data_IF_930081523433
#
_entry.id   IF_930081523433
#
_cell.length_a   1.000
_cell.length_b   1.000
_cell.length_c   1.000
_cell.angle_alpha   90.00
_cell.angle_beta   90.00
_cell.angle_gamma   90.00
#
_symmetry.space_group_name_H-M   'P 1'
#
loop_
_entity.id
_entity.type
_entity.pdbx_description
1 polymer ?
#
# COMPACT_ATOMS: atom_id res chain seq x y z
N UNK A 1 12.78 26.21 -20.47
CA UNK A 1 13.44 26.44 -18.71
C UNK A 1 12.56 25.85 -17.85
N UNK A 2 12.91 24.32 -16.86
CA UNK A 2 12.91 23.87 -16.48
C UNK A 2 12.59 24.86 -14.59
N UNK A 3 11.51 24.61 -14.63
CA UNK A 3 10.98 25.41 -13.26
C UNK A 3 10.35 24.55 -12.40
N UNK A 4 9.99 24.52 -11.48
CA UNK A 4 9.76 23.98 -9.72
C UNK A 4 9.61 25.11 -8.94
N UNK A 5 8.04 24.50 -7.96
CA UNK A 5 7.72 25.39 -6.59
C UNK A 5 7.89 24.44 -5.98
N UNK A 6 8.06 25.44 -4.43
CA UNK A 6 7.96 25.03 -3.48
C UNK A 6 7.18 24.03 -2.83
N UNK A 7 7.09 23.08 -1.80
CA UNK A 7 6.04 22.15 -1.14
C UNK A 7 5.78 22.67 0.61
N UNK A 8 4.57 22.35 0.50
CA UNK A 8 4.40 23.51 2.01
C UNK A 8 5.23 22.71 3.07
N UNK A 9 5.80 21.62 3.10
CA UNK A 9 6.42 21.24 4.08
C UNK A 9 7.94 22.03 3.75
N UNK A 10 8.97 21.87 2.79
CA UNK A 10 9.90 22.45 1.91
C UNK A 10 9.93 24.07 2.37
N UNK A 11 8.61 24.32 2.61
CA UNK A 11 8.90 26.27 2.77
C UNK A 11 8.50 26.37 4.66
N UNK A 12 7.98 25.54 5.31
CA UNK A 12 8.40 25.23 7.01
C UNK A 12 9.78 25.27 6.95
N UNK A 13 10.62 23.89 6.15
CA UNK A 13 12.60 24.46 6.99
C UNK A 13 12.63 25.61 6.06
N UNK A 14 12.71 25.75 5.44
CA UNK A 14 13.09 27.48 4.83
C UNK A 14 12.63 28.25 5.52
N UNK A 15 11.31 28.42 6.22
CA UNK A 15 10.71 29.36 7.26
C UNK A 15 11.71 29.15 8.95
N UNK A 16 11.91 27.63 9.21
CA UNK A 16 13.04 27.95 10.28
C UNK A 16 14.27 28.45 10.27
N UNK A 17 14.82 28.12 8.94
CA UNK A 17 16.25 28.09 8.62
C UNK A 17 16.46 29.45 8.58
N UNK A 18 15.27 30.43 7.96
CA UNK A 18 15.60 31.91 7.58
C UNK A 18 15.54 32.53 9.10
N UNK A 19 14.70 31.88 9.96
CA UNK A 19 14.50 32.76 11.55
C UNK A 19 15.66 31.84 12.21
N UNK A 20 16.53 31.20 11.77
CA UNK A 20 17.62 30.79 12.39
C UNK A 20 18.48 32.07 12.60
N UNK A 21 18.24 32.69 11.17
CA UNK A 21 19.38 33.76 10.50
C UNK A 21 18.98 35.16 11.18
N UNK A 22 17.82 35.35 11.70
CA UNK A 22 17.03 36.19 12.43
C UNK A 22 16.60 37.29 10.65
N UNK A 23 16.23 36.68 9.82
CA UNK A 23 15.71 37.37 8.45
C UNK A 23 14.53 36.82 8.20
N UNK A 24 13.35 38.13 7.89
CA UNK A 24 12.28 37.96 7.57
C UNK A 24 11.95 37.28 6.34
N UNK A 25 10.74 37.23 5.85
CA UNK A 25 10.55 36.59 4.51
C UNK A 25 11.23 36.77 3.01
N UNK A 26 11.23 38.46 3.81
CA UNK A 26 11.64 39.50 2.03
C UNK A 26 13.00 40.20 2.68
N UNK A 27 13.64 39.79 3.82
CA UNK A 27 14.83 40.47 3.64
C UNK A 27 15.84 40.60 3.05
N UNK A 28 16.34 42.17 3.08
CA UNK A 28 17.50 42.32 1.96
C UNK A 28 18.26 41.68 1.97
N UNK A 29 18.74 41.04 3.10
CA UNK A 29 20.02 40.37 3.08
C UNK A 29 19.75 38.99 2.50
N UNK A 30 18.37 38.33 2.76
CA UNK A 30 18.06 37.35 1.42
C UNK A 30 18.24 37.49 0.34
N UNK A 31 17.67 38.56 0.03
CA UNK A 31 17.82 38.64 -1.60
C UNK A 31 18.99 39.42 -2.59
N UNK A 32 19.86 39.50 -1.29
CA UNK A 32 21.25 39.90 -1.59
C UNK A 32 22.26 38.68 -1.55
N UNK A 33 21.61 38.10 -1.01
CA UNK A 33 22.41 36.62 -0.86
C UNK A 33 22.26 35.69 -1.41
N UNK A 34 21.30 35.45 -1.53
CA UNK A 34 20.41 34.60 -3.03
C UNK A 34 20.83 35.19 -4.39
N UNK A 35 21.51 36.38 -4.86
CA UNK A 35 21.32 37.06 -6.06
C UNK A 35 20.11 37.09 -6.65
N UNK A 36 19.13 37.40 -6.17
CA UNK A 36 17.32 37.14 -6.56
C UNK A 36 16.89 38.72 -6.18
N UNK A 37 15.64 38.26 -6.37
CA UNK A 37 14.59 39.76 -6.05
C UNK A 37 13.43 39.56 -5.09
N UNK A 38 13.45 40.65 -4.09
CA UNK A 38 11.54 40.59 -3.59
C UNK A 38 10.60 39.99 -4.24
N UNK A 39 10.71 40.11 -5.55
CA UNK A 39 9.31 39.48 -6.42
C UNK A 39 9.64 38.11 -6.32
N UNK A 40 10.77 37.31 -6.92
CA UNK A 40 11.75 36.23 -6.60
C UNK A 40 11.00 35.22 -5.22
N UNK A 41 11.50 35.98 -4.32
CA UNK A 41 11.22 35.00 -2.73
C UNK A 41 9.35 35.85 -2.55
N UNK A 42 8.87 36.49 -3.01
CA UNK A 42 7.57 36.78 -3.18
C UNK A 42 6.95 35.37 -3.87
N UNK A 43 7.41 34.97 -5.38
CA UNK A 43 6.79 33.97 -5.92
C UNK A 43 7.16 32.92 -5.04
N UNK A 44 8.22 32.65 -4.49
CA UNK A 44 8.80 31.10 -3.76
C UNK A 44 7.71 31.16 -2.78
N UNK A 45 7.45 32.13 -2.07
CA UNK A 45 6.14 31.99 -0.53
C UNK A 45 5.24 31.71 -0.84
N UNK A 46 4.61 32.25 -2.32
CA UNK A 46 3.44 31.82 -2.95
C UNK A 46 2.58 30.71 -3.28
N UNK A 47 4.30 29.81 -3.69
CA UNK A 47 4.33 28.53 -4.18
C UNK A 47 3.97 28.49 -5.33
N UNK A 48 4.50 29.63 -6.34
CA UNK A 48 4.24 30.15 -7.71
C UNK A 48 5.26 28.98 -8.12
N UNK A 49 5.29 29.05 -9.32
CA UNK A 49 6.69 28.01 -10.51
C UNK A 49 7.52 29.15 -10.96
N UNK A 50 8.85 28.79 -9.89
CA UNK A 50 10.16 30.05 -10.68
C UNK A 50 11.46 29.02 -11.17
N UNK A 51 12.12 29.42 -11.86
CA UNK A 51 13.33 28.94 -12.48
C UNK A 51 14.41 28.00 -11.53
N UNK A 52 14.46 26.77 -11.78
CA UNK A 52 15.64 25.91 -11.07
C UNK A 52 16.77 26.88 -10.61
N UNK A 53 17.63 27.75 -11.30
CA UNK A 53 18.51 28.04 -10.76
C UNK A 53 18.53 29.02 -9.22
N UNK A 54 17.43 30.03 -10.20
CA UNK A 54 16.88 31.14 -8.87
C UNK A 54 16.04 30.55 -7.70
N UNK A 55 15.89 28.96 -7.78
CA UNK A 55 14.92 28.02 -6.50
C UNK A 55 16.00 27.59 -5.91
N UNK A 56 17.39 27.01 -6.43
CA UNK A 56 19.10 26.52 -5.68
C UNK A 56 19.18 28.01 -4.76
N UNK A 57 19.51 29.03 -5.29
CA UNK A 57 19.61 30.43 -5.16
C UNK A 57 19.31 30.65 -3.60
N UNK A 58 18.20 30.80 -3.54
CA UNK A 58 17.13 31.20 -2.73
C UNK A 58 17.37 29.92 -1.50
N UNK A 59 17.29 28.92 -1.37
CA UNK A 59 17.85 27.58 -0.75
C UNK A 59 18.91 27.81 -0.04
N UNK A 60 19.90 28.07 -1.13
CA UNK A 60 21.27 27.87 -0.53
C UNK A 60 21.68 29.61 -0.09
N UNK A 61 21.36 30.69 -0.24
CA UNK A 61 21.17 31.44 1.02
C UNK A 61 20.81 31.30 2.23
N UNK A 62 19.70 30.61 2.76
CA UNK A 62 19.15 30.22 4.38
C UNK A 62 20.26 28.97 4.32
N UNK A 63 21.42 28.24 3.72
CA UNK A 63 21.95 27.58 4.00
C UNK A 63 21.30 25.74 3.70
N UNK A 64 20.02 25.77 3.11
CA UNK A 64 19.95 24.72 2.50
C UNK A 64 20.55 24.48 1.34
N UNK A 65 21.13 23.20 1.15
CA UNK A 65 22.14 23.00 -0.34
C UNK A 65 21.39 21.58 -0.77
N UNK A 66 20.25 20.59 -0.18
CA UNK A 66 19.29 20.17 -0.84
C UNK A 66 18.06 20.50 -1.15
N UNK A 67 18.17 21.21 -2.53
CA UNK A 67 16.91 22.48 -2.41
C UNK A 67 15.81 21.36 -3.38
N UNK A 68 16.66 19.88 -3.95
CA UNK A 68 15.15 19.19 -4.84
C UNK A 68 14.52 18.88 -2.98
N UNK A 69 14.36 18.59 -2.31
CA UNK A 69 14.08 18.11 -1.12
C UNK A 69 12.66 19.34 -0.83
N UNK A 70 12.75 20.62 -0.79
CA UNK A 70 11.88 21.52 -0.90
C UNK A 70 10.88 21.53 -1.96
N UNK A 71 11.57 21.28 -3.12
CA UNK A 71 10.26 21.45 -4.18
C UNK A 71 8.71 20.49 -4.22
N UNK A 72 8.03 20.40 -4.44
CA UNK A 72 6.67 19.94 -4.68
C UNK A 72 6.87 19.22 -5.22
N UNK A 73 7.75 18.86 -6.45
CA UNK A 73 7.98 17.60 -7.05
C UNK A 73 8.62 16.61 -6.17
N UNK A 74 9.36 16.74 -5.16
CA UNK A 74 10.08 15.52 -4.27
C UNK A 74 8.81 15.97 -2.86
N UNK A 75 8.08 16.79 -2.68
CA UNK A 75 7.27 16.64 -1.11
C UNK A 75 6.41 15.39 -2.26
N UNK A 76 5.34 15.30 -3.11
CA UNK A 76 4.72 14.89 -3.99
C UNK A 76 5.35 13.38 -4.63
N UNK A 77 6.45 13.19 -4.61
CA UNK A 77 7.82 11.75 -4.39
C UNK A 77 7.76 11.72 -3.03
N UNK A 78 7.52 12.31 -2.23
CA UNK A 78 8.11 11.48 -0.74
C UNK A 78 7.12 10.08 -0.20
N UNK A 79 6.04 10.68 -0.46
CA UNK A 79 4.88 9.07 -0.08
C UNK A 79 5.69 8.00 -1.01
N UNK A 80 5.71 8.34 -2.14
CA UNK A 80 5.75 7.46 -3.02
C UNK A 80 7.29 6.21 -2.41
N UNK A 81 8.45 7.02 -2.84
CA UNK A 81 9.65 6.18 -1.98
C UNK A 81 9.51 5.98 -0.80
N UNK A 82 8.66 6.70 0.30
CA UNK A 82 8.32 5.92 1.57
C UNK A 82 7.71 4.43 1.40
N UNK A 83 6.68 4.37 0.36
CA UNK A 83 5.65 3.05 0.04
C UNK A 83 6.57 2.49 -0.92
N UNK A 84 7.75 2.87 -1.85
CA UNK A 84 8.33 1.71 -2.20
C UNK A 84 9.40 0.74 -1.31
N UNK A 85 9.56 1.46 -0.29
CA UNK A 85 10.69 1.02 0.72
C UNK A 85 9.93 -0.04 1.97
N UNK A 86 8.73 0.54 2.11
CA UNK A 86 7.96 -0.33 2.87
C UNK A 86 7.45 -1.51 2.28
N UNK A 87 7.13 -1.59 0.75
CA UNK A 87 7.07 -2.59 0.66
C UNK A 87 8.33 -3.75 0.77
N UNK A 88 9.67 -3.61 1.52
CA UNK A 88 10.75 -4.44 1.61
C UNK A 88 10.58 -4.65 2.89
N UNK A 89 9.55 -4.11 3.64
CA UNK A 89 9.15 -4.77 5.02
C UNK A 89 9.03 -6.34 5.25
N UNK A 90 9.35 -7.58 5.83
CA UNK A 90 8.96 -8.47 5.97
C UNK A 90 8.01 -8.97 5.68
N UNK A 91 7.48 -9.68 4.78
CA UNK A 91 6.30 -10.41 4.69
C UNK A 91 6.69 -11.84 3.55
N UNK A 92 8.21 -12.17 3.99
CA UNK A 92 8.87 -12.57 2.78
C UNK A 92 8.61 -14.34 2.90
N UNK A 93 7.94 -14.96 3.81
CA UNK A 93 7.12 -16.17 3.90
C UNK A 93 6.00 -16.44 3.05
N UNK A 94 5.04 -14.81 3.42
CA UNK A 94 3.18 -14.80 2.42
C UNK A 94 4.31 -14.48 0.90
N UNK A 95 5.16 -13.84 0.71
CA UNK A 95 6.20 -13.34 -0.94
C UNK A 95 6.32 -14.92 -1.61
N UNK A 96 6.81 -15.30 -0.73
CA UNK A 96 7.82 -17.21 -1.36
C UNK A 96 6.76 -17.59 -2.00
N UNK A 97 5.84 -18.00 -0.58
CA UNK A 97 4.44 -18.42 -1.25
C UNK A 97 3.29 -18.45 -2.58
N UNK A 98 3.30 -17.12 -2.57
CA UNK A 98 2.81 -16.52 -3.87
C UNK A 98 3.55 -16.90 -4.85
N UNK A 99 4.76 -16.33 -4.68
CA UNK A 99 5.67 -16.71 -5.82
C UNK A 99 5.54 -18.01 -6.38
N UNK A 100 5.87 -19.23 -5.05
CA UNK A 100 6.37 -20.56 -5.79
C UNK A 100 4.54 -20.82 -6.18
N UNK A 101 3.60 -20.27 -5.55
CA UNK A 101 2.53 -20.64 -6.57
C UNK A 101 2.18 -20.39 -7.75
N UNK A 102 2.63 -18.99 -8.31
CA UNK A 102 2.57 -18.63 -9.94
C UNK A 102 3.75 -19.75 -10.76
N UNK A 103 5.04 -19.98 -10.10
CA UNK A 103 5.70 -21.03 -10.70
C UNK A 103 5.56 -22.12 -10.88
N UNK A 104 5.12 -22.99 -9.89
CA UNK A 104 4.73 -24.14 -9.33
C UNK A 104 4.04 -24.80 -11.26
N UNK A 105 3.59 -23.76 -11.68
CA UNK A 105 2.83 -24.27 -13.02
C UNK A 105 2.39 -23.29 -13.34
N UNK A 106 3.05 -22.98 -14.95
CA UNK A 106 2.68 -21.99 -15.89
C UNK A 106 1.31 -21.57 -16.21
N UNK A 107 0.98 -23.12 -16.20
CA UNK A 107 -1.00 -23.03 -16.96
C UNK A 107 -1.88 -22.38 -16.34
N UNK A 108 -1.37 -21.79 -14.72
CA UNK A 108 -2.70 -21.06 -13.44
C UNK A 108 -2.85 -20.11 -14.11
N UNK A 109 -4.51 -19.61 -14.26
CA UNK A 109 -4.70 -18.55 -14.40
C UNK A 109 -6.12 -18.11 -14.00
N UNK A 110 -5.77 -18.86 -12.24
CA UNK A 110 -7.17 -18.69 -10.73
C UNK A 110 -6.06 -18.75 -9.72
N UNK A 111 -6.31 -18.23 -8.75
CA UNK A 111 -5.76 -18.43 -7.47
C UNK A 111 -6.69 -17.18 -6.39
N UNK A 112 -6.65 -18.38 -4.94
CA UNK A 112 -7.44 -17.64 -4.07
C UNK A 112 -6.58 -17.86 -3.42
N UNK A 113 -6.60 -16.89 -2.26
CA UNK A 113 -5.16 -16.69 -1.37
C UNK A 113 -6.35 -16.02 -0.19
N UNK A 114 -6.09 -16.76 1.35
CA UNK A 114 -6.31 -16.02 2.70
C UNK A 114 -5.30 -15.17 3.14
N UNK A 115 -4.96 -13.90 3.09
CA UNK A 115 -4.58 -12.84 4.16
C UNK A 115 -4.86 -13.38 5.34
N UNK A 116 -4.12 -13.56 6.54
CA UNK A 116 -4.50 -13.60 7.89
C UNK A 116 -3.48 -13.03 8.58
N UNK A 117 -3.71 -12.88 10.19
CA UNK A 117 -2.86 -12.30 11.17
C UNK A 117 -3.76 -11.67 12.00
N UNK A 118 -2.71 -11.28 13.41
CA UNK A 118 -3.51 -10.40 14.55
C UNK A 118 -3.93 -9.22 13.69
N UNK A 119 -4.86 -9.05 14.48
CA UNK A 119 -5.42 -7.03 14.06
C UNK A 119 -4.04 -6.49 13.98
N UNK A 120 -3.60 -5.13 13.31
CA UNK A 120 -3.04 -4.42 13.00
C UNK A 120 -1.42 -4.84 12.55
N UNK A 121 -1.74 -6.62 11.90
CA UNK A 121 -0.47 -7.24 11.09
C UNK A 121 -0.33 -6.80 10.00
N UNK A 122 -1.04 -5.34 9.43
CA UNK A 122 -0.80 -5.13 8.04
C UNK A 122 -1.47 -6.52 6.62
N UNK A 123 -2.38 -6.59 6.75
CA UNK A 123 -2.90 -7.76 5.76
C UNK A 123 -3.04 -6.80 4.66
N UNK A 124 -3.85 -5.71 4.62
CA UNK A 124 -3.87 -4.78 3.44
C UNK A 124 -2.65 -4.44 2.61
N UNK A 125 -1.69 -4.04 3.45
CA UNK A 125 -0.51 -3.61 2.62
C UNK A 125 0.54 -5.11 1.73
N UNK A 126 -0.14 -6.35 2.63
CA UNK A 126 0.45 -7.48 1.99
C UNK A 126 -0.44 -7.80 0.83
N UNK A 127 -1.29 -7.47 0.69
CA UNK A 127 -2.24 -7.75 -0.41
C UNK A 127 -1.70 -6.84 -1.44
N UNK A 128 -1.30 -5.58 -1.18
CA UNK A 128 -1.03 -4.46 -1.98
C UNK A 128 0.16 -4.78 -2.55
N UNK A 129 1.33 -5.59 -1.61
CA UNK A 129 2.31 -5.76 -2.32
C UNK A 129 2.57 -6.83 -3.21
N UNK A 130 1.83 -7.99 -2.58
CA UNK A 130 1.88 -9.33 -3.39
C UNK A 130 1.34 -8.86 -4.95
N UNK A 131 0.17 -7.81 -5.09
CA UNK A 131 -0.04 -7.76 -6.59
C UNK A 131 0.83 -6.68 -7.23
N UNK A 132 1.19 -5.49 -6.43
CA UNK A 132 2.28 -4.52 -7.09
C UNK A 132 3.58 -4.75 -7.39
N UNK A 133 4.09 -5.28 -6.50
CA UNK A 133 5.42 -6.12 -7.00
C UNK A 133 6.26 -7.45 -7.25
N UNK A 134 4.99 -8.50 -6.98
CA UNK A 134 5.57 -9.81 -7.17
C UNK A 134 4.03 -10.29 -8.45
N UNK A 135 3.42 -9.74 -8.43
CA UNK A 135 2.06 -10.04 -10.08
C UNK A 135 1.98 -9.29 -10.92
N UNK A 136 1.63 -7.65 -10.46
CA UNK A 136 1.23 -6.82 -11.45
C UNK A 136 2.71 -6.32 -12.08
N UNK A 137 3.83 -6.37 -12.15
CA UNK A 137 4.95 -6.28 -12.64
C UNK A 137 4.72 -6.59 -14.31
N UNK A 138 4.13 -7.56 -14.86
CA UNK A 138 3.59 -8.48 -15.91
C UNK A 138 2.30 -8.12 -16.72
N UNK A 139 1.61 -7.35 -15.80
CA UNK A 139 0.19 -7.62 -16.15
C UNK A 139 0.07 -6.30 -17.36
N UNK A 140 -1.01 -6.05 -18.25
CA UNK A 140 -1.57 -4.82 -18.46
C UNK A 140 -3.06 -4.86 -17.40
N UNK A 141 -3.04 -3.14 -17.51
CA UNK A 141 -3.83 -2.60 -16.07
C UNK A 141 -5.01 -4.26 -15.97
N UNK A 142 -5.09 -4.30 -15.04
CA UNK A 142 -6.52 -5.40 -14.53
C UNK A 142 -7.46 -4.39 -13.85
N UNK A 143 -8.28 -4.76 -14.09
CA UNK A 143 -10.00 -4.51 -13.87
C UNK A 143 -9.62 -5.19 -11.89
N UNK A 144 -10.05 -4.24 -10.89
CA UNK A 144 -9.87 -4.11 -9.50
C UNK A 144 -11.05 -4.15 -8.86
N UNK A 145 -10.84 -4.99 -8.22
CA UNK A 145 -12.87 -4.89 -7.23
C UNK A 145 -12.36 -5.09 -5.60
N UNK A 146 -12.27 -3.87 -4.88
CA UNK A 146 -12.47 -3.84 -3.56
C UNK A 146 -13.75 -4.08 -3.19
N UNK A 147 -13.95 -5.12 -1.99
CA UNK A 147 -15.28 -5.23 -1.44
C UNK A 147 -14.83 -5.22 0.10
N UNK A 148 -16.13 -4.35 0.58
CA UNK A 148 -15.76 -4.03 1.97
C UNK A 148 -16.93 -4.29 3.01
N UNK A 149 -16.71 -5.23 3.57
CA UNK A 149 -17.88 -5.16 4.57
C UNK A 149 -18.17 -4.14 5.35
N UNK A 150 -19.84 -4.11 5.49
CA UNK A 150 -20.16 -2.53 6.66
C UNK A 150 -19.54 -2.93 7.71
N UNK A 151 -19.57 -1.95 8.49
CA UNK A 151 -19.19 -2.12 9.98
C UNK A 151 -20.16 -1.84 10.90
N UNK A 152 -21.01 -3.36 11.24
CA UNK A 152 -21.95 -3.47 11.73
C UNK A 152 -22.04 -4.54 12.76
N UNK A 153 -22.69 -5.02 13.59
CA UNK A 153 -23.22 -6.13 14.04
C UNK A 153 -23.03 -7.43 13.75
N UNK A 154 -24.05 -7.87 12.83
CA UNK A 154 -24.23 -8.60 11.92
C UNK A 154 -24.58 -8.51 9.83
N UNK A 155 -23.53 -9.09 9.15
CA UNK A 155 -23.25 -9.10 8.14
C UNK A 155 -23.07 -10.30 7.45
N UNK A 156 -24.06 -11.00 6.69
CA UNK A 156 -24.61 -12.18 6.60
C UNK A 156 -23.72 -12.54 5.22
N UNK A 157 -24.09 -14.02 4.19
CA UNK A 157 -23.53 -13.95 3.10
C UNK A 157 -24.46 -12.85 2.18
N UNK A 158 -25.77 -13.11 2.16
CA UNK A 158 -26.58 -12.29 1.28
C UNK A 158 -26.53 -10.38 0.89
N UNK A 159 -25.94 -10.35 2.06
CA UNK A 159 -25.29 -8.82 1.69
C UNK A 159 -23.84 -8.29 1.23
N UNK A 160 -22.95 -9.27 1.42
CA UNK A 160 -21.97 -9.34 0.25
C UNK A 160 -22.62 -10.04 -1.36
N UNK A 161 -23.56 -10.73 -0.99
CA UNK A 161 -24.07 -10.65 -2.68
C UNK A 161 -24.60 -9.34 -3.10
N UNK A 162 -25.10 -8.40 -2.50
CA UNK A 162 -25.80 -7.40 -2.61
C UNK A 162 -24.78 -6.47 -3.10
N UNK A 163 -23.92 -6.23 -2.61
CA UNK A 163 -22.12 -5.59 -2.89
C UNK A 163 -21.89 -6.00 -3.82
N UNK A 164 -21.86 -7.76 -4.37
CA UNK A 164 -21.25 -7.86 -5.35
C UNK A 164 -22.41 -7.97 -6.60
N UNK A 165 -23.61 -7.89 -6.58
CA UNK A 165 -24.11 -7.38 -7.66
C UNK A 165 -24.04 -6.09 -7.92
N UNK A 166 -23.95 -4.98 -7.41
CA UNK A 166 -23.68 -3.47 -7.16
C UNK A 166 -22.42 -3.91 -7.91
N UNK A 167 -21.05 -4.01 -7.20
CA UNK A 167 -20.48 -3.73 -8.14
C UNK A 167 -19.90 -4.75 -9.61
N UNK A 168 -20.48 -5.60 -10.17
CA UNK A 168 -20.40 -6.10 -11.41
C UNK A 168 -21.91 -5.63 -11.88
N UNK A 169 -22.47 -4.92 -11.80
CA UNK A 169 -23.49 -4.11 -12.50
C UNK A 169 -24.97 -5.29 -13.10
N UNK A 170 -25.05 -6.25 -11.99
CA UNK A 170 -25.72 -7.36 -12.19
C UNK A 170 -26.95 -7.34 -10.65
N UNK A 171 -27.76 -8.58 -10.92
CA UNK A 171 -28.85 -8.49 -10.15
C UNK A 171 -27.95 -8.95 -8.59
N UNK A 172 -28.31 -9.14 -7.29
CA UNK A 172 -28.04 -9.85 -5.86
C UNK A 172 -28.20 -11.22 -6.03
N UNK A 173 -28.38 -11.73 -7.47
CA UNK A 173 -28.36 -13.19 -7.48
C UNK A 173 -27.23 -13.75 -7.59
N UNK A 174 -26.52 -14.55 -6.98
CA UNK A 174 -25.12 -15.64 -6.71
C UNK A 174 -25.02 -15.92 -7.97
N UNK A 175 -25.96 -16.12 -9.08
CA UNK A 175 -26.08 -17.00 -10.75
C UNK A 175 -25.46 -15.70 -11.62
N UNK A 176 -26.15 -14.83 -11.41
CA UNK A 176 -26.34 -13.70 -12.25
C UNK A 176 -24.64 -13.05 -12.02
N UNK A 177 -24.21 -13.32 -10.70
CA UNK A 177 -22.89 -12.33 -10.10
C UNK A 177 -21.60 -13.38 -10.79
N UNK A 178 -22.22 -14.85 -10.64
CA UNK A 178 -21.11 -15.67 -11.53
C UNK A 178 -20.80 -15.43 -13.20
N UNK A 179 -21.78 -15.04 -13.30
CA UNK A 179 -21.40 -14.77 -14.70
C UNK A 179 -21.24 -13.94 -15.22
N UNK A 180 -21.26 -12.55 -14.64
CA UNK A 180 -20.79 -11.30 -14.92
C UNK A 180 -19.37 -11.38 -14.52
N UNK A 181 -18.84 -11.69 -13.23
CA UNK A 181 -17.38 -12.09 -13.01
C UNK A 181 -16.88 -13.11 -14.42
N UNK A 182 -17.11 -13.76 -14.53
CA UNK A 182 -17.01 -15.04 -15.70
C UNK A 182 -16.55 -13.71 -16.94
N UNK A 183 -17.23 -13.09 -17.37
CA UNK A 183 -17.54 -12.26 -18.75
C UNK A 183 -16.25 -11.12 -18.85
N UNK A 184 -16.43 -10.34 -17.41
CA UNK A 184 -15.03 -9.64 -16.91
C UNK A 184 -13.58 -10.18 -17.36
N UNK A 185 -13.87 -11.76 -16.68
CA UNK A 185 -12.52 -12.28 -17.46
C UNK A 185 -12.36 -12.78 -18.38
N UNK A 186 -13.12 -13.27 -19.23
CA UNK A 186 -13.10 -12.88 -20.80
C UNK A 186 -12.41 -12.25 -21.35
N UNK A 187 -12.61 -10.89 -21.15
CA UNK A 187 -12.28 -9.66 -21.41
C UNK A 187 -10.86 -9.15 -20.70
N UNK A 188 -10.88 -9.42 -19.41
CA UNK A 188 -9.17 -8.88 -18.73
C UNK A 188 -9.17 -9.55 -17.63
N UNK A 189 -8.05 -9.06 -17.09
CA UNK A 189 -7.44 -10.04 -15.85
C UNK A 189 -8.33 -9.07 -14.58
N UNK A 190 -8.50 -9.78 -13.97
CA UNK A 190 -9.42 -9.70 -12.70
C UNK A 190 -9.01 -9.75 -11.13
N UNK A 191 -9.09 -8.80 -10.43
CA UNK A 191 -8.27 -8.56 -8.88
C UNK A 191 -9.74 -8.30 -8.07
N UNK A 192 -10.10 -9.55 -7.29
CA UNK A 192 -10.89 -9.02 -5.92
C UNK A 192 -10.45 -9.45 -4.96
N UNK A 193 -10.30 -8.52 -3.98
CA UNK A 193 -10.49 -8.31 -2.51
C UNK A 193 -11.54 -7.84 -1.74
N UNK A 194 -11.76 -9.55 -1.09
CA UNK A 194 -12.32 -9.02 0.41
C UNK A 194 -12.17 -8.32 1.71
N UNK A 195 -12.09 -7.17 1.80
CA UNK A 195 -11.15 -6.58 2.87
C UNK A 195 -12.47 -6.72 4.43
N UNK A 196 -12.35 -6.99 5.21
CA UNK A 196 -12.90 -7.00 6.56
C UNK A 196 -13.56 -8.15 6.33
N UNK A 197 -13.60 -9.15 5.89
CA UNK A 197 -14.22 -10.04 5.79
C UNK A 197 -14.44 -11.32 7.12
N UNK A 198 -14.13 -10.75 8.44
CA UNK A 198 -13.90 -11.22 9.55
C UNK A 198 -15.18 -10.76 10.19
N UNK A 199 -16.41 -9.66 10.10
CA UNK A 199 -17.18 -9.00 9.94
C UNK A 199 -18.10 -9.87 9.24
N UNK A 200 -18.24 -11.21 8.55
CA UNK A 200 -19.43 -12.16 8.09
C UNK A 200 -19.32 -12.59 8.67
N UNK A 201 -20.59 -13.07 9.26
CA UNK A 201 -21.07 -14.39 10.32
C UNK A 201 -20.22 -15.77 10.29
N UNK A 202 -19.72 -16.24 11.11
CA UNK A 202 -18.52 -17.08 11.22
C UNK A 202 -18.82 -18.64 10.24
N UNK A 203 -20.36 -18.68 10.01
CA UNK A 203 -20.95 -20.03 9.33
C UNK A 203 -20.63 -19.46 7.73
N UNK A 204 -20.91 -17.87 7.27
CA UNK A 204 -20.87 -17.84 6.20
C UNK A 204 -19.72 -17.89 5.07
N UNK A 205 -18.61 -17.74 5.68
CA UNK A 205 -17.69 -18.10 5.17
C UNK A 205 -17.47 -18.95 4.00
N UNK A 206 -17.52 -19.95 4.29
CA UNK A 206 -17.82 -21.11 3.18
C UNK A 206 -18.50 -21.44 2.13
N UNK A 207 -19.68 -20.41 2.31
CA UNK A 207 -21.00 -20.01 1.14
C UNK A 207 -20.30 -19.44 -0.25
N UNK A 208 -19.55 -18.29 0.69
CA UNK A 208 -18.61 -17.48 -0.53
C UNK A 208 -17.56 -18.42 -1.39
N UNK A 209 -17.10 -19.55 -1.04
CA UNK A 209 -16.24 -20.67 -1.84
C UNK A 209 -17.41 -21.45 -2.51
N UNK A 210 -18.34 -22.29 -1.89
CA UNK A 210 -19.45 -23.25 -2.17
C UNK A 210 -19.94 -22.40 -3.26
N UNK A 211 -20.96 -20.84 -3.47
CA UNK A 211 -22.26 -20.80 -4.12
C UNK A 211 -21.01 -19.35 -5.33
N UNK A 212 -20.07 -18.92 -5.17
CA UNK A 212 -19.54 -18.54 -6.40
C UNK A 212 -17.97 -18.83 -6.49
N UNK A 213 -17.04 -18.99 -5.62
CA UNK A 213 -15.55 -19.57 -6.14
C UNK A 213 -16.04 -20.50 -6.88
N UNK A 214 -16.44 -21.75 -6.50
CA UNK A 214 -16.52 -22.74 -7.10
C UNK A 214 -17.29 -22.82 -7.95
N UNK A 215 -18.21 -22.59 -8.59
CA UNK A 215 -19.31 -22.70 -9.72
C UNK A 215 -18.44 -21.75 -10.57
N UNK A 216 -17.45 -20.14 -10.50
CA UNK A 216 -16.90 -19.42 -11.14
C UNK A 216 -15.66 -20.28 -12.11
N UNK A 217 -14.94 -21.42 -11.07
CA UNK A 217 -13.93 -22.15 -11.67
C UNK A 217 -14.42 -23.09 -12.53
N UNK A 218 -15.48 -24.03 -12.20
CA UNK A 218 -16.23 -25.01 -12.76
C UNK A 218 -16.59 -24.42 -14.15
N UNK A 219 -16.91 -23.10 -14.41
CA UNK A 219 -17.50 -22.31 -15.97
C UNK A 219 -16.05 -21.62 -16.60
N UNK A 220 -14.75 -21.57 -15.69
CA UNK A 220 -13.43 -21.36 -16.48
C UNK A 220 -12.97 -22.13 -17.08
N UNK A 221 -12.97 -23.73 -16.57
CA UNK A 221 -12.40 -25.05 -17.28
C UNK A 221 -13.51 -25.52 -18.04
N UNK A 222 -14.40 -25.26 -18.43
CA UNK A 222 -15.27 -25.99 -19.55
C UNK A 222 -14.89 -25.32 -21.03
N UNK A 223 -13.83 -24.19 -20.70
CA UNK A 223 -13.46 -23.15 -22.30
C UNK A 223 -12.69 -24.02 -22.43
N UNK A 224 -12.01 -23.97 -24.09
CA UNK A 224 -10.96 -24.18 -24.41
C UNK A 224 -9.73 -22.58 -24.76
N UNK A 225 -8.96 -22.18 -23.48
CA UNK A 225 -8.59 -21.64 -22.92
C UNK A 225 -7.82 -20.96 -23.84
N UNK A 226 -8.46 -19.40 -24.95
CA UNK A 226 -7.53 -18.50 -25.40
C UNK A 226 -7.49 -17.12 -24.81
N UNK A 227 -7.59 -17.15 -23.60
CA UNK A 227 -7.75 -16.06 -22.53
C UNK A 227 -6.35 -16.02 -21.84
N UNK A 228 -5.61 -15.03 -22.06
CA UNK A 228 -5.04 -14.59 -21.18
C UNK A 228 -4.64 -14.15 -19.87
N UNK A 229 -6.01 -13.42 -19.54
CA UNK A 229 -6.53 -12.98 -18.62
C UNK A 229 -6.53 -14.21 -17.12
N UNK A 230 -6.07 -13.18 -15.93
CA UNK A 230 -5.74 -14.08 -14.73
C UNK A 230 -7.26 -13.76 -13.83
N UNK A 231 -7.54 -14.37 -12.60
CA UNK A 231 -8.43 -14.30 -11.69
C UNK A 231 -7.66 -14.10 -10.43
N UNK A 232 -7.90 -13.54 -9.94
CA UNK A 232 -7.13 -13.59 -8.45
C UNK A 232 -8.27 -12.93 -7.11
N UNK A 233 -8.11 -13.61 -6.36
CA UNK A 233 -9.45 -13.16 -4.77
C UNK A 233 -8.01 -13.27 -3.67
N UNK A 234 -8.33 -12.55 -2.84
CA UNK A 234 -8.09 -11.96 -1.48
C UNK A 234 -8.98 -12.26 -0.93
N UNK A 235 -9.14 -12.77 0.13
CA UNK A 235 -9.33 -13.17 0.87
C UNK A 235 -8.99 -12.80 2.79
N UNK A 236 -9.50 -11.06 3.20
CA UNK A 236 -8.29 -10.52 3.86
C UNK A 236 -9.56 -10.60 5.79
N UNK A 237 -8.65 -11.17 6.51
CA UNK A 237 -8.90 -11.07 7.95
C UNK A 237 -8.30 -10.50 8.24
N UNK A 238 -8.96 -9.22 8.56
CA UNK A 238 -8.38 -7.73 9.53
C UNK A 238 -8.11 -7.84 11.03
N UNK A 239 -9.16 -8.69 11.55
CA UNK A 239 -9.05 -8.99 12.95
C UNK A 239 -8.39 -9.50 13.65
N UNK A 240 -7.81 -11.19 12.62
CA UNK A 240 -7.02 -12.19 13.24
C UNK A 240 -8.47 -13.22 13.97
N UNK A 241 -9.43 -13.32 13.01
CA UNK A 241 -10.64 -14.53 13.39
C UNK A 241 -10.68 -15.35 12.35
N UNK A 242 -9.28 -15.92 11.13
CA UNK A 242 -9.41 -16.86 10.35
C UNK A 242 -9.70 -18.11 10.41
N UNK A 243 -8.99 -18.37 12.00
CA UNK A 243 -8.84 -19.19 12.68
C UNK A 243 -10.58 -20.11 13.14
N UNK A 244 -11.28 -19.03 13.48
CA UNK A 244 -13.13 -19.39 13.69
C UNK A 244 -13.59 -19.44 12.57
N UNK A 245 -13.24 -19.54 11.47
CA UNK A 245 -14.09 -19.48 9.95
C UNK A 245 -13.56 -20.89 9.56
N UNK A 246 -14.93 -21.55 9.88
CA UNK A 246 -15.31 -23.12 8.88
C UNK A 246 -14.63 -22.64 7.41
N UNK A 247 -13.51 -22.23 7.20
CA UNK A 247 -13.21 -21.93 5.52
C UNK A 247 -12.21 -23.11 5.45
N UNK A 248 -12.16 -24.27 4.54
CA UNK A 248 -11.58 -25.24 4.05
C UNK A 248 -10.29 -24.38 2.93
N UNK A 249 -9.20 -23.90 3.65
CA UNK A 249 -7.98 -24.06 3.14
C UNK A 249 -7.19 -24.84 2.79
N UNK A 250 -5.67 -24.69 1.91
CA UNK A 250 -5.40 -25.84 1.53
C UNK A 250 -3.66 -25.21 1.78
N UNK A 251 -2.73 -25.90 2.04
CA UNK A 251 -1.24 -25.38 1.83
C UNK A 251 -0.82 -25.26 0.48
N UNK A 252 0.37 -24.90 0.09
CA UNK A 252 0.85 -25.20 -1.61
C UNK A 252 0.82 -26.74 -1.81
N UNK A 253 1.66 -27.95 -0.99
CA UNK A 253 2.13 -28.78 -1.24
C UNK A 253 0.57 -29.63 -2.13
N UNK A 254 -0.81 -29.07 -1.41
CA UNK A 254 -1.55 -29.87 -1.05
C UNK A 254 -2.81 -29.04 -1.67
N UNK A 255 -2.60 -27.93 -2.76
CA UNK A 255 -3.22 -27.37 -3.48
C UNK A 255 -4.12 -28.06 -4.21
N UNK A 256 -5.47 -27.58 -4.32
CA UNK A 256 -6.24 -27.92 -5.19
C UNK A 256 -7.16 -26.33 -5.85
N UNK A 257 -7.99 -26.12 -7.34
CA UNK A 257 -8.19 -24.65 -7.30
C UNK A 257 -9.22 -24.16 -6.78
N UNK A 258 -10.15 -25.20 -5.83
CA UNK A 258 -11.48 -24.70 -5.51
C UNK A 258 -10.94 -24.34 -3.95
N UNK A 259 -9.82 -24.58 -3.30
CA UNK A 259 -9.24 -24.02 -2.20
C UNK A 259 -8.94 -22.75 -1.88
N UNK A 260 -8.80 -21.71 -1.26
CA UNK A 260 -7.91 -20.53 -0.49
C UNK A 260 -6.49 -21.52 -0.66
N UNK A 261 -5.55 -20.56 -0.92
CA UNK A 261 -3.89 -21.01 -0.81
C UNK A 261 -3.89 -19.86 0.95
N UNK A 262 -3.62 -21.08 2.04
CA UNK A 262 -3.39 -20.09 3.26
C UNK A 262 -1.76 -19.32 2.92
N UNK A 263 -1.79 -18.19 3.01
CA UNK A 263 -0.55 -17.58 2.59
C UNK A 263 0.22 -17.86 4.39
N UNK A 264 -0.04 -18.58 5.30
CA UNK A 264 0.69 -18.27 6.54
C UNK A 264 0.29 -16.99 7.36
N UNK A 265 0.12 -17.06 8.38
CA UNK A 265 -0.47 -15.93 9.65
C UNK A 265 0.93 -15.29 9.20
N UNK A 266 0.24 -13.35 9.18
CA UNK A 266 1.77 -12.87 9.36
C UNK A 266 2.21 -11.87 10.08
N UNK A 267 3.15 -12.52 10.93
CA UNK A 267 4.06 -12.84 11.88
C UNK A 267 4.29 -10.90 12.27
N UNK A 268 4.41 -10.55 13.62
CA UNK A 268 5.01 -9.26 14.48
C UNK A 268 6.89 -9.14 13.93
N UNK A 269 6.81 -8.00 13.67
CA UNK A 269 8.87 -7.63 13.74
C UNK A 269 9.09 -7.74 14.53
N UNK A 270 10.71 -8.34 14.74
CA UNK A 270 11.36 -8.74 15.61
C UNK A 270 12.47 -7.25 15.66
N UNK A 271 12.62 -7.38 16.82
CA UNK A 271 13.32 -6.25 16.58
C UNK A 271 14.84 -5.77 15.78
N UNK A 272 15.25 -6.87 15.64
CA UNK A 272 16.84 -7.08 15.05
C UNK A 272 16.29 -7.42 13.65
N UNK A 273 15.21 -7.56 12.94
CA UNK A 273 14.69 -7.35 11.72
C UNK A 273 14.55 -5.99 11.26
N UNK A 274 13.72 -5.34 12.14
CA UNK A 274 13.72 -3.77 11.99
C UNK A 274 14.65 -2.85 12.09
N UNK A 275 15.98 -3.35 13.14
CA UNK A 275 16.86 -2.67 12.96
C UNK A 275 17.87 -3.23 11.15
N UNK A 276 17.80 -4.35 11.16
CA UNK A 276 18.63 -4.74 9.66
C UNK A 276 17.78 -3.76 8.16
N UNK A 277 16.24 -3.69 8.75
CA UNK A 277 15.48 -3.36 7.68
C UNK A 277 15.66 -1.51 7.65
N UNK A 278 15.49 -0.72 8.57
CA UNK A 278 15.97 0.57 8.51
C UNK A 278 17.90 0.32 7.93
N UNK A 279 18.95 -0.08 8.76
CA UNK A 279 20.14 0.00 8.27
C UNK A 279 20.14 -0.14 6.92
N UNK A 280 19.34 -0.53 6.32
CA UNK A 280 19.15 -1.93 4.57
C UNK A 280 18.93 -0.30 3.46
N UNK A 281 17.75 0.59 4.34
CA UNK A 281 16.91 1.46 4.00
C UNK A 281 17.59 2.98 4.58
N UNK A 282 18.95 2.95 4.84
CA UNK A 282 19.09 4.19 5.37
C UNK A 282 19.47 5.57 4.28
N UNK A 283 19.63 5.08 3.57
CA UNK A 283 19.95 6.39 2.51
C UNK A 283 18.91 6.69 2.20
N UNK A 284 18.02 5.98 1.98
CA UNK A 284 16.54 6.87 1.22
C UNK A 284 15.29 7.67 3.08
N UNK A 285 15.52 6.59 3.48
CA UNK A 285 15.26 6.87 4.80
C UNK A 285 15.64 8.42 5.33
N UNK A 286 17.11 8.76 5.28
CA UNK A 286 18.08 9.85 5.61
C UNK A 286 17.61 11.31 4.52
N UNK A 287 17.14 10.82 3.29
CA UNK A 287 16.55 11.66 2.90
C UNK A 287 14.90 12.27 2.90
N UNK A 288 14.29 11.37 3.95
CA UNK A 288 13.09 11.11 4.60
C UNK A 288 13.23 11.76 5.58
N UNK A 289 13.97 11.80 6.44
CA UNK A 289 13.75 12.17 7.76
C UNK A 289 15.21 13.05 8.49
N UNK A 290 14.75 14.39 9.04
CA UNK A 290 14.99 15.16 9.80
C UNK A 290 16.42 14.92 10.59
N UNK A 291 16.57 13.72 10.83
CA UNK A 291 17.53 13.18 11.63
C UNK A 291 17.83 11.67 11.11
N UNK A 292 19.32 12.00 11.51
CA UNK A 292 19.86 10.78 11.11
C UNK A 292 20.12 9.39 12.25
N UNK A 293 20.24 9.77 13.72
CA UNK A 293 20.21 8.94 14.39
C UNK A 293 19.38 7.46 14.67
N UNK A 294 19.96 6.63 13.89
CA UNK A 294 19.32 5.31 13.83
C UNK A 294 19.39 4.43 14.88
N UNK A 295 20.00 4.23 15.58
CA UNK A 295 19.97 3.92 17.04
C UNK A 295 18.59 3.90 17.47
N UNK A 296 18.46 5.46 17.58
CA UNK A 296 17.68 6.30 18.61
C UNK A 296 15.95 6.26 17.64
N UNK A 297 16.13 5.90 16.30
CA UNK A 297 14.80 5.49 15.51
C UNK A 297 14.39 4.05 15.95
N UNK A 298 15.05 3.42 15.92
CA UNK A 298 14.97 1.81 15.86
C UNK A 298 14.28 1.80 17.38
N UNK A 299 14.81 2.60 18.49
CA UNK A 299 14.14 2.20 19.75
C UNK A 299 13.04 2.82 19.59
N UNK A 300 12.71 4.07 18.68
CA UNK A 300 11.82 5.05 19.28
C UNK A 300 10.20 4.20 18.89
N UNK A 301 10.68 3.38 17.15
CA UNK A 301 9.57 2.50 16.53
C UNK A 301 9.52 1.51 17.19
N UNK A 302 10.46 0.54 17.76
CA UNK A 302 10.63 -0.55 18.83
C UNK A 302 9.17 -0.12 19.79
N UNK A 303 9.75 1.16 20.29
CA UNK A 303 8.11 1.03 21.81
C UNK A 303 7.02 1.79 20.98
N UNK A 304 7.12 2.18 19.97
CA UNK A 304 5.70 3.06 19.47
C UNK A 304 4.92 1.62 18.92
N UNK A 305 5.71 0.27 18.31
CA UNK A 305 5.31 -1.31 17.94
C UNK A 305 4.81 -1.88 19.35
N UNK A 306 4.64 -1.62 20.36
CA UNK A 306 4.32 -1.78 21.91
C UNK A 306 5.46 -2.75 22.20
N UNK A 307 6.68 -3.13 22.59
CA UNK A 307 7.74 -3.27 22.03
C UNK A 307 7.15 -4.83 22.06
N UNK A 308 6.13 -5.44 20.71
CA UNK A 308 5.94 -6.82 20.33
C UNK A 308 6.21 -6.44 18.66
N UNK A 309 6.29 -5.33 18.04
CA UNK A 309 6.70 -4.95 17.09
C UNK A 309 5.52 -5.31 15.90
N UNK A 310 4.71 -4.78 16.26
CA UNK A 310 3.13 -4.38 15.86
C UNK A 310 3.11 -4.12 14.41
N UNK A 311 3.29 -4.64 12.92
CA UNK A 311 3.43 -4.48 11.77
C UNK A 311 2.86 -2.77 11.64
N UNK A 312 1.60 -2.82 11.65
CA UNK A 312 1.11 -1.19 11.04
C UNK A 312 1.46 -0.33 12.11
N UNK A 313 1.96 -0.36 13.62
CA UNK A 313 2.13 0.52 14.57
C UNK A 313 3.59 1.04 14.03
N UNK A 314 4.63 0.12 13.87
CA UNK A 314 5.68 0.31 13.14
C UNK A 314 5.74 1.08 11.81
N UNK A 315 5.26 0.69 10.97
CA UNK A 315 5.07 1.46 9.76
C UNK A 315 4.09 2.55 10.09
N UNK A 316 2.92 3.35 10.74
CA UNK A 316 3.03 4.18 11.41
C UNK A 316 3.89 5.08 11.63
N UNK A 317 4.51 4.80 12.85
CA UNK A 317 5.76 5.52 13.41
C UNK A 317 6.67 5.52 12.37
N UNK A 318 7.00 4.73 11.32
CA UNK A 318 8.29 5.06 10.26
C UNK A 318 7.65 6.22 9.37
N UNK A 319 6.64 6.27 9.07
CA UNK A 319 5.87 7.35 8.62
C UNK A 319 5.79 8.59 8.76
N UNK A 320 5.77 8.44 10.43
CA UNK A 320 5.16 9.95 11.27
C UNK A 320 6.94 10.26 11.47
N UNK A 321 7.61 9.52 11.28
CA UNK A 321 9.37 9.80 11.51
C UNK A 321 9.48 10.79 9.47
N UNK A 322 8.88 10.21 8.72
CA UNK A 322 9.50 10.76 7.23
C UNK A 322 8.62 11.74 6.96
N UNK A 323 7.58 12.43 8.52
CA UNK A 323 6.54 13.32 7.76
C UNK A 323 5.30 13.05 7.04
N UNK A 324 5.13 11.97 6.46
CA UNK A 324 3.78 11.13 6.21
C UNK A 324 2.81 10.44 7.20
N UNK A 325 1.81 10.09 6.82
CA UNK A 325 0.48 10.04 7.73
C UNK A 325 0.37 8.76 6.79
N UNK A 326 0.23 7.39 8.12
CA UNK A 326 -0.01 6.20 7.50
C UNK A 326 -1.29 5.98 6.52
N UNK A 327 -2.13 6.38 6.87
CA UNK A 327 -4.03 6.47 6.56
C UNK A 327 -3.90 7.43 5.24
N UNK A 328 -2.89 8.42 4.89
CA UNK A 328 -2.91 8.86 3.60
C UNK A 328 -1.92 7.73 2.67
N UNK A 329 -0.66 7.04 3.24
CA UNK A 329 -0.24 5.87 2.38
C UNK A 329 -0.96 4.97 2.25
N UNK A 330 -2.46 4.19 2.76
CA UNK A 330 -3.05 3.36 2.79
C UNK A 330 -4.01 3.49 1.96
N UNK A 331 -4.35 4.65 2.06
CA UNK A 331 -5.42 4.99 1.13
C UNK A 331 -5.01 4.99 -0.25
N UNK A 332 -4.09 5.51 -0.22
CA UNK A 332 -3.16 5.62 -1.71
C UNK A 332 -2.62 3.88 -2.49
N UNK A 333 -2.80 3.07 -1.22
CA UNK A 333 -3.02 1.28 -1.68
C UNK A 333 -4.29 0.53 -1.97
N UNK A 334 -5.45 1.60 -2.42
CA UNK A 334 -6.53 1.34 -2.27
C UNK A 334 -6.24 0.40 -4.19
N UNK A 335 -6.08 -0.73 -4.11
CA UNK A 335 -6.48 -1.81 -5.20
C UNK A 335 -7.60 -1.57 -4.98
#
# INVERSE_FOLDING_TARGET
MASVKASDDGLKIIDKLRKQKGWNKYDDRWVYKSGTSQPSLKKFWQKTRIRISTFQEICQAVGENDWQSITEEFGNNKPRKLQEILYSLNYQSQSRLFEDFWNADGTRKSGCFLVHGKYLSGQELLVNRLFYHEFGSYLQTPHKFTINLPDRLEVYIEDLWQILGEKFGCADRVTDIVESAYNYWEEETIILTFKHLDRLYKTEHQKLLDQFWLPLLERMARVDNKSQSYFLVFLVDNQGMADSWNLNCCQLENWQPYHPLDLKPIESFGKDMLGRWLNKNQNILGELMDNNDMPNILERVWRKSREEGTPELAIAEICSLCGCNWDSIQQSFDL
#
